data_IF_806122186226
#
_entry.id   IF_806122186226
#
_cell.length_a   1.000
_cell.length_b   1.000
_cell.length_c   1.000
_cell.angle_alpha   90.00
_cell.angle_beta   90.00
_cell.angle_gamma   90.00
#
_symmetry.space_group_name_H-M   'P 1'
#
loop_
_entity.id
_entity.type
_entity.pdbx_description
1 polymer ?
#
# COMPACT_ATOMS: atom_id res chain seq x y z
N UNK A 1 13.49 43.86 39.80
CA UNK A 1 13.89 43.58 37.95
C UNK A 1 15.36 42.92 37.85
N UNK A 2 15.12 41.23 37.76
CA UNK A 2 16.13 40.54 37.33
C UNK A 2 15.42 39.79 36.30
N UNK A 3 16.01 39.69 34.99
CA UNK A 3 15.66 38.52 33.60
C UNK A 3 16.00 37.37 33.98
N UNK A 4 15.00 36.15 33.89
CA UNK A 4 15.28 34.74 33.95
C UNK A 4 16.25 34.63 32.48
N UNK A 5 17.33 33.90 32.51
CA UNK A 5 17.75 33.19 30.80
C UNK A 5 17.29 31.62 31.41
N UNK A 6 15.69 31.64 30.25
CA UNK A 6 15.63 30.47 29.43
C UNK A 6 16.69 29.86 28.59
N UNK A 7 17.74 29.41 28.83
CA UNK A 7 18.55 28.59 28.16
C UNK A 7 18.15 27.65 26.85
N UNK A 8 16.66 27.60 26.30
CA UNK A 8 16.00 26.72 25.43
C UNK A 8 16.86 26.48 24.28
N UNK A 9 17.54 25.22 24.31
CA UNK A 9 18.23 24.69 23.36
C UNK A 9 17.35 23.99 22.13
N UNK A 10 16.88 24.69 21.61
CA UNK A 10 16.23 24.78 20.38
C UNK A 10 16.69 23.78 19.26
N UNK A 11 16.63 22.35 19.08
CA UNK A 11 17.54 21.69 18.44
C UNK A 11 16.60 22.12 17.03
N UNK A 12 16.60 22.93 16.13
CA UNK A 12 16.07 23.56 14.70
C UNK A 12 16.37 21.95 13.95
N UNK A 13 15.36 20.89 13.56
CA UNK A 13 15.15 19.93 12.61
C UNK A 13 15.50 20.32 11.59
N UNK A 14 16.65 21.00 10.80
CA UNK A 14 16.48 21.11 9.28
C UNK A 14 15.99 20.27 8.21
N UNK A 15 14.95 20.16 7.88
CA UNK A 15 14.39 19.44 7.19
C UNK A 15 15.05 19.61 5.98
N UNK A 16 16.02 18.35 5.52
CA UNK A 16 17.10 18.93 4.71
C UNK A 16 15.74 18.83 3.00
N UNK A 17 15.75 19.36 2.16
CA UNK A 17 15.24 19.39 0.88
C UNK A 17 15.70 18.11 -0.07
N UNK A 18 14.43 17.63 -0.49
CA UNK A 18 14.37 16.46 -1.11
C UNK A 18 15.88 16.93 -2.76
N UNK A 19 16.39 16.54 -3.16
CA UNK A 19 16.73 16.14 -4.47
C UNK A 19 15.83 16.14 -5.41
N UNK A 20 15.80 17.17 -6.43
CA UNK A 20 15.05 17.34 -7.78
C UNK A 20 15.14 15.46 -8.93
N UNK A 21 16.52 15.68 -8.80
CA UNK A 21 16.89 14.56 -9.68
C UNK A 21 16.33 13.41 -9.24
N UNK A 22 16.82 12.72 -7.46
CA UNK A 22 16.80 11.96 -6.88
C UNK A 22 14.56 11.63 -7.13
N UNK A 23 13.73 12.76 -7.24
CA UNK A 23 12.36 13.09 -7.89
C UNK A 23 12.07 12.18 -9.14
N UNK A 24 13.00 12.81 -9.89
CA UNK A 24 12.73 12.04 -11.01
C UNK A 24 13.28 10.86 -11.46
N UNK A 25 14.11 10.37 -11.18
CA UNK A 25 14.55 8.99 -11.03
C UNK A 25 13.58 7.92 -10.22
N UNK A 26 13.08 8.33 -9.08
CA UNK A 26 12.35 7.36 -8.67
C UNK A 26 10.83 7.43 -9.36
N UNK A 27 10.10 8.68 -9.67
CA UNK A 27 9.15 8.99 -10.21
C UNK A 27 9.14 8.25 -11.56
N UNK A 28 10.28 8.09 -12.32
CA UNK A 28 10.24 6.95 -13.52
C UNK A 28 10.03 5.67 -12.93
N UNK A 29 11.46 5.40 -12.23
CA UNK A 29 11.25 4.01 -11.45
C UNK A 29 9.68 2.98 -11.68
N UNK A 30 8.67 4.02 -10.88
CA UNK A 30 7.54 4.06 -10.30
C UNK A 30 6.55 3.66 -11.63
N UNK A 31 6.72 4.76 -12.57
CA UNK A 31 5.87 4.63 -13.71
C UNK A 31 6.16 3.51 -14.63
N UNK A 32 7.81 2.82 -14.40
CA UNK A 32 7.78 1.55 -15.31
C UNK A 32 6.46 0.47 -14.35
N UNK A 33 6.81 0.46 -12.65
CA UNK A 33 6.48 -0.87 -12.00
C UNK A 33 5.70 -0.03 -11.13
N UNK A 34 4.18 0.68 -10.60
CA UNK A 34 3.70 1.52 -9.41
C UNK A 34 3.79 0.13 -7.98
N UNK A 35 4.24 -1.12 -8.35
CA UNK A 35 4.07 -2.29 -7.56
C UNK A 35 5.06 -2.42 -6.42
N UNK A 36 6.40 -1.95 -6.78
CA UNK A 36 7.52 -2.44 -6.25
C UNK A 36 7.35 -1.44 -5.03
N UNK A 37 8.94 -2.43 -4.25
CA UNK A 37 8.89 -2.16 -2.70
C UNK A 37 9.96 -1.30 -3.01
N UNK A 38 9.87 -0.30 -1.91
CA UNK A 38 10.93 0.74 -1.52
C UNK A 38 12.67 0.30 -1.22
N UNK A 39 12.59 -1.18 -1.62
CA UNK A 39 14.23 -1.44 -1.37
C UNK A 39 14.42 -2.15 -3.04
N UNK A 40 13.77 -2.61 -3.44
CA UNK A 40 13.81 -2.26 -4.63
C UNK A 40 14.08 -1.72 -5.78
N UNK A 41 13.19 -0.09 -5.43
CA UNK A 41 13.56 1.09 -6.02
C UNK A 41 14.98 1.36 -5.48
N UNK A 42 15.24 1.35 -4.37
CA UNK A 42 16.23 2.20 -3.55
C UNK A 42 17.59 1.39 -4.66
N UNK A 43 17.51 -0.27 -4.53
CA UNK A 43 18.50 -0.81 -5.40
C UNK A 43 18.53 -0.80 -6.90
N UNK A 44 17.42 0.05 -7.57
CA UNK A 44 17.79 -0.12 -8.72
C UNK A 44 18.72 1.34 -8.96
N UNK A 45 18.00 2.49 -8.16
CA UNK A 45 18.42 4.05 -7.87
C UNK A 45 20.39 3.38 -7.66
N UNK A 46 20.53 2.92 -6.54
CA UNK A 46 22.11 2.28 -6.43
C UNK A 46 23.18 1.19 -7.41
N UNK A 47 21.97 1.62 -8.28
CA UNK A 47 22.65 0.78 -9.21
C UNK A 47 22.88 1.92 -10.95
N UNK A 48 21.75 2.80 -10.71
CA UNK A 48 21.57 3.71 -11.42
C UNK A 48 22.63 5.13 -11.15
N UNK A 49 23.99 4.87 -10.04
CA UNK A 49 24.75 5.82 -9.59
C UNK A 49 24.31 6.85 -8.05
N UNK A 50 23.14 6.55 -7.48
CA UNK A 50 22.65 7.03 -6.61
C UNK A 50 23.31 6.63 -5.47
N UNK A 51 23.69 7.78 -4.34
CA UNK A 51 24.09 7.65 -3.17
C UNK A 51 23.17 7.76 -1.64
N UNK A 52 21.56 7.68 -2.00
CA UNK A 52 20.62 8.14 -1.40
C UNK A 52 20.78 6.69 -0.50
N UNK A 53 20.59 7.10 0.92
CA UNK A 53 20.04 6.45 1.83
C UNK A 53 18.96 5.62 1.67
N UNK A 54 18.38 4.43 2.08
CA UNK A 54 17.12 3.57 1.92
C UNK A 54 15.94 4.87 2.64
N UNK A 55 16.24 5.53 3.52
CA UNK A 55 15.55 6.30 4.37
C UNK A 55 15.23 7.32 3.49
N UNK A 56 15.99 8.11 2.73
CA UNK A 56 15.97 9.33 1.92
C UNK A 56 15.07 8.91 0.80
N UNK A 57 15.03 7.51 -0.19
CA UNK A 57 14.50 6.77 -0.92
C UNK A 57 13.18 6.92 -0.21
N UNK A 58 12.74 6.54 0.94
CA UNK A 58 11.24 6.42 1.30
C UNK A 58 10.83 8.07 1.18
N UNK A 59 11.16 8.67 1.76
CA UNK A 59 11.25 10.19 1.53
C UNK A 59 10.77 10.41 0.41
N UNK A 60 11.50 10.62 -0.56
CA UNK A 60 11.24 10.43 -2.25
C UNK A 60 10.54 9.78 -3.20
N UNK A 61 10.00 9.02 -2.17
CA UNK A 61 8.42 8.24 -3.20
C UNK A 61 7.45 8.97 -2.37
N UNK A 62 7.41 9.19 -1.23
CA UNK A 62 6.65 10.28 -0.64
C UNK A 62 6.41 11.30 -1.50
N UNK A 63 7.87 12.05 -1.60
CA UNK A 63 7.47 13.58 -2.34
C UNK A 63 7.30 13.56 -3.38
N UNK A 64 7.02 12.32 -3.97
CA UNK A 64 6.34 12.22 -6.17
C UNK A 64 4.75 11.39 -5.92
N UNK A 65 4.45 11.71 -4.51
CA UNK A 65 3.19 11.58 -4.43
C UNK A 65 2.27 9.88 -4.10
N UNK A 66 3.23 8.80 -4.03
CA UNK A 66 3.35 7.56 -3.87
C UNK A 66 3.23 7.31 -2.19
N UNK A 67 2.31 6.51 -2.19
CA UNK A 67 1.66 5.88 -0.79
C UNK A 67 1.98 4.12 -0.62
N UNK A 68 2.53 3.83 0.10
CA UNK A 68 2.79 2.39 0.56
C UNK A 68 1.54 2.07 0.94
N UNK A 69 0.74 1.21 0.37
CA UNK A 69 -0.46 0.45 0.63
C UNK A 69 -0.16 -0.74 0.79
N UNK A 70 -1.09 -1.46 1.95
CA UNK A 70 -0.93 -2.92 2.19
C UNK A 70 -1.81 -3.63 1.06
N UNK A 71 -1.60 -4.67 0.64
CA UNK A 71 -1.85 -5.91 -0.37
C UNK A 71 -3.38 -5.99 0.40
N UNK A 72 -4.66 -5.74 -0.59
CA UNK A 72 -5.52 -6.38 -0.03
C UNK A 72 -5.46 -8.14 -0.45
N UNK A 73 -6.10 -8.66 0.24
CA UNK A 73 -6.61 -10.37 -0.09
C UNK A 73 -7.42 -10.31 -0.90
N UNK A 74 -7.33 -10.93 -1.60
CA UNK A 74 -8.57 -11.13 -3.05
C UNK A 74 -8.18 -12.76 -3.67
N UNK A 75 -8.95 -13.33 -3.85
CA UNK A 75 -9.40 -14.36 -4.42
C UNK A 75 -9.02 -14.45 -5.72
N UNK A 76 -8.09 -15.19 -6.55
CA UNK A 76 -7.61 -14.63 -8.17
C UNK A 76 -8.68 -15.29 -8.73
N UNK A 77 -9.41 -14.48 -9.66
CA UNK A 77 -10.28 -15.49 -10.19
C UNK A 77 -9.86 -16.01 -11.70
N UNK A 78 -9.78 -17.07 -11.79
CA UNK A 78 -9.44 -17.73 -13.22
C UNK A 78 -9.62 -16.76 -14.58
N UNK A 79 -8.77 -17.13 -15.49
CA UNK A 79 -9.20 -15.97 -16.92
C UNK A 79 -10.60 -16.16 -17.48
N UNK A 80 -10.62 -18.05 -17.38
CA UNK A 80 -12.10 -18.06 -17.64
C UNK A 80 -13.19 -17.78 -17.38
N UNK A 81 -13.11 -17.58 -15.79
CA UNK A 81 -14.09 -16.92 -15.19
C UNK A 81 -14.34 -15.56 -15.24
N UNK A 82 -13.43 -14.42 -15.10
CA UNK A 82 -13.47 -13.42 -15.37
C UNK A 82 -13.98 -12.68 -16.84
N UNK A 83 -14.48 -13.61 -17.76
CA UNK A 83 -15.21 -13.03 -19.12
C UNK A 83 -17.04 -13.50 -18.57
N UNK A 84 -16.82 -15.02 -17.89
CA UNK A 84 -18.08 -15.15 -17.69
C UNK A 84 -19.15 -13.76 -16.81
N UNK A 85 -18.42 -13.75 -15.57
CA UNK A 85 -18.48 -12.93 -14.86
C UNK A 85 -18.84 -11.47 -15.37
N UNK A 86 -17.99 -10.85 -16.04
CA UNK A 86 -18.41 -9.88 -17.18
C UNK A 86 -19.25 -9.64 -17.89
N UNK A 87 -19.63 -11.05 -18.74
CA UNK A 87 -21.07 -10.77 -19.51
C UNK A 87 -21.78 -11.11 -18.60
N UNK A 88 -22.09 -11.40 -17.23
CA UNK A 88 -23.38 -11.63 -16.48
C UNK A 88 -23.29 -9.81 -16.24
N UNK A 89 -22.46 -9.34 -15.40
CA UNK A 89 -22.23 -8.18 -15.15
C UNK A 89 -22.85 -7.27 -15.82
N UNK A 90 -22.69 -7.07 -17.49
CA UNK A 90 -23.44 -6.30 -18.42
C UNK A 90 -24.78 -7.03 -18.77
N UNK A 91 -25.60 -8.05 -19.06
CA UNK A 91 -26.62 -8.56 -19.30
C UNK A 91 -27.13 -7.66 -18.18
N UNK A 92 -26.52 -7.92 -16.90
CA UNK A 92 -27.89 -7.12 -15.49
C UNK A 92 -27.94 -6.05 -15.96
N UNK A 93 -26.82 -4.79 -16.09
CA UNK A 93 -27.29 -3.16 -16.65
C UNK A 93 -27.82 -3.44 -17.93
N UNK A 94 -27.98 -4.11 -18.86
CA UNK A 94 -27.93 -3.93 -20.09
C UNK A 94 -29.82 -4.31 -19.97
N UNK A 95 -30.34 -5.10 -19.62
CA UNK A 95 -31.76 -5.57 -19.02
C UNK A 95 -32.08 -4.49 -17.57
N UNK A 96 -31.52 -3.59 -17.13
CA UNK A 96 -32.02 -2.63 -15.95
C UNK A 96 -32.48 -3.69 -15.18
N UNK A 97 -31.88 -4.90 -14.71
CA UNK A 97 -32.37 -6.13 -13.89
C UNK A 97 -31.61 -5.80 -12.56
N UNK A 98 -32.71 -5.25 -11.53
CA UNK A 98 -32.85 -4.86 -10.37
C UNK A 98 -32.43 -6.05 -9.28
N UNK A 99 -32.67 -7.11 -9.88
CA UNK A 99 -31.95 -8.24 -8.92
C UNK A 99 -33.27 -7.90 -7.42
N UNK A 100 -34.72 -7.43 -7.85
CA UNK A 100 -35.93 -7.33 -7.26
C UNK A 100 -36.54 -8.77 -6.90
N UNK A 101 -36.70 -9.31 -5.68
CA UNK A 101 -37.10 -10.61 -5.85
C UNK A 101 -36.51 -12.41 -5.59
N UNK A 102 -35.21 -11.69 -6.15
CA UNK A 102 -34.08 -12.76 -5.86
C UNK A 102 -33.46 -12.89 -4.32
N UNK A 103 -33.64 -14.22 -3.49
CA UNK A 103 -33.39 -14.78 -2.46
C UNK A 103 -31.45 -15.44 -2.82
N UNK A 104 -30.85 -14.29 -2.09
CA UNK A 104 -29.02 -15.01 -1.81
C UNK A 104 -28.67 -16.06 -0.71
N UNK A 105 -28.61 -17.15 -0.90
CA UNK A 105 -27.83 -18.18 -0.18
C UNK A 105 -26.82 -18.58 -0.47
N UNK A 106 -25.93 -18.41 0.43
CA UNK A 106 -24.46 -18.95 0.54
C UNK A 106 -24.05 -19.86 2.04
N UNK A 107 -22.98 -20.50 1.88
CA UNK A 107 -22.94 -22.03 2.89
C UNK A 107 -21.42 -21.37 3.46
N UNK A 108 -20.82 -21.28 5.25
CA UNK A 108 -20.11 -20.63 5.31
C UNK A 108 -19.82 -22.16 6.50
N UNK A 109 -18.38 -22.25 6.58
CA UNK A 109 -17.88 -23.09 8.15
C UNK A 109 -17.36 -22.22 8.67
N UNK A 110 -17.88 -23.02 10.16
CA UNK A 110 -17.67 -22.34 11.11
C UNK A 110 -16.55 -23.30 12.14
N UNK A 111 -15.66 -23.56 12.38
CA UNK A 111 -14.75 -23.82 13.06
C UNK A 111 -14.49 -24.09 14.25
N UNK A 112 -15.20 -24.67 15.51
CA UNK A 112 -14.64 -24.84 17.12
C UNK A 112 -12.99 -24.84 17.43
N UNK A 113 -12.48 -23.72 18.05
CA UNK A 113 -11.70 -24.11 18.69
C UNK A 113 -11.28 -24.18 19.82
N UNK A 114 -11.68 -25.71 19.94
CA UNK A 114 -11.59 -26.75 21.64
C UNK A 114 -10.34 -26.21 22.21
N UNK A 115 -10.30 -25.07 23.18
CA UNK A 115 -8.99 -24.99 23.93
C UNK A 115 -9.07 -26.09 24.69
N UNK A 116 -7.92 -26.69 24.37
CA UNK A 116 -7.45 -27.74 25.45
C UNK A 116 -7.60 -27.31 26.95
N UNK A 117 -8.55 -28.02 27.64
CA UNK A 117 -8.08 -28.13 29.25
C UNK A 117 -6.34 -28.08 29.73
N UNK A 118 -5.62 -27.06 29.77
CA UNK A 118 -4.62 -27.28 30.51
C UNK A 118 -4.07 -28.22 31.27
N UNK A 119 -3.18 -28.71 31.86
CA UNK A 119 -2.35 -29.93 32.46
C UNK A 119 -2.98 -29.10 33.74
N UNK A 120 -3.65 -30.07 34.69
CA UNK A 120 -3.80 -30.12 35.66
C UNK A 120 -2.37 -30.25 36.74
N UNK A 121 -1.95 -28.62 37.48
CA UNK A 121 -0.71 -29.08 37.87
C UNK A 121 -1.15 -30.08 39.16
#
# INVERSE_FOLDING_TARGET
>A
MLPVTMFGTGSTSSTRAVSCLGKTRVSRALQQDGMRSCRTVHNQLMKEGSTHSLSTTRRLIKAVGYKASTLRYGQMVRAVNKEKRLAFCRSLIEKDDRLSGIIFTDESSISLEISKPGPST
#
